data_IF_964375010513
#
_entry.id   IF_964375010513
#
_cell.length_a   1.000
_cell.length_b   1.000
_cell.length_c   1.000
_cell.angle_alpha   90.00
_cell.angle_beta   90.00
_cell.angle_gamma   90.00
#
_symmetry.space_group_name_H-M   'P 1'
#
loop_
_entity.id
_entity.type
_entity.pdbx_description
1 polymer ?
#
# COMPACT_ATOMS: atom_id res chain seq x y z
N UNK A 1 10.42 8.46 -12.14
CA UNK A 1 9.48 7.31 -11.28
C UNK A 1 9.83 5.95 -12.07
N UNK A 2 9.98 4.58 -11.33
CA UNK A 2 10.12 3.63 -12.19
C UNK A 2 8.69 3.57 -11.75
N UNK A 3 8.06 2.76 -13.23
CA UNK A 3 6.96 2.24 -12.99
C UNK A 3 6.88 0.75 -12.59
N UNK A 4 6.43 0.63 -11.59
CA UNK A 4 6.21 -0.33 -11.10
C UNK A 4 4.70 -1.27 -11.71
N UNK A 5 5.53 -2.56 -11.88
CA UNK A 5 4.92 -3.44 -12.62
C UNK A 5 4.21 -4.70 -11.48
N UNK A 6 3.52 -4.99 -11.39
CA UNK A 6 2.74 -6.66 -10.15
C UNK A 6 2.27 -7.11 -11.34
N UNK A 7 2.57 -8.62 -11.17
CA UNK A 7 1.70 -9.44 -11.80
C UNK A 7 0.95 -9.68 -10.59
N UNK A 8 -0.43 -9.98 -11.03
CA UNK A 8 -1.20 -9.89 -9.66
C UNK A 8 -2.25 -11.51 -10.61
N UNK A 9 -3.38 -12.14 -9.49
CA UNK A 9 -4.36 -12.16 -10.01
C UNK A 9 -5.45 -11.42 -9.53
N UNK A 10 -6.58 -11.15 -10.15
CA UNK A 10 -8.36 -10.43 -10.02
C UNK A 10 -9.23 -11.62 -9.67
N UNK A 11 -9.72 -11.84 -8.96
CA UNK A 11 -10.69 -12.94 -8.32
C UNK A 11 -11.98 -12.25 -7.88
N UNK A 12 -13.39 -12.65 -8.61
CA UNK A 12 -14.64 -12.42 -7.76
C UNK A 12 -14.66 -12.14 -6.28
N UNK A 13 -15.03 -11.50 -5.50
CA UNK A 13 -14.99 -11.98 -3.45
C UNK A 13 -15.95 -13.01 -3.75
N UNK A 14 -17.58 -13.10 -4.59
CA UNK A 14 -18.56 -13.78 -4.26
C UNK A 14 -18.50 -15.43 -4.54
N UNK A 15 -17.27 -15.46 -5.89
CA UNK A 15 -17.15 -16.85 -6.31
C UNK A 15 -15.42 -16.91 -6.39
N UNK A 16 -14.90 -16.83 -5.79
CA UNK A 16 -13.60 -17.08 -5.31
C UNK A 16 -12.61 -18.21 -6.08
N UNK A 17 -13.23 -18.79 -6.57
CA UNK A 17 -12.63 -19.75 -7.34
C UNK A 17 -12.70 -19.85 -8.99
N UNK A 18 -13.41 -18.45 -9.30
CA UNK A 18 -12.87 -17.70 -10.82
C UNK A 18 -11.81 -16.64 -10.71
N UNK A 19 -11.34 -16.40 -11.79
CA UNK A 19 -9.98 -15.33 -11.76
C UNK A 19 -11.09 -14.69 -13.62
N UNK A 20 -10.10 -13.16 -13.24
CA UNK A 20 -10.46 -12.72 -14.50
C UNK A 20 -9.40 -13.15 -15.39
N UNK A 21 -9.92 -13.16 -16.55
CA UNK A 21 -9.54 -13.85 -17.64
C UNK A 21 -9.53 -13.00 -18.94
N UNK A 22 -8.78 -12.30 -19.63
CA UNK A 22 -8.66 -11.21 -20.71
C UNK A 22 -8.28 -12.75 -22.02
N UNK A 23 -9.36 -12.58 -22.89
CA UNK A 23 -9.25 -13.92 -23.52
C UNK A 23 -8.61 -13.66 -24.54
N UNK A 24 -8.00 -14.30 -25.31
CA UNK A 24 -7.06 -14.39 -26.65
C UNK A 24 -7.66 -15.01 -27.45
N UNK A 25 -8.32 -15.82 -27.74
CA UNK A 25 -9.12 -16.76 -28.62
C UNK A 25 -10.12 -15.99 -29.47
N UNK A 26 -9.88 -16.30 -30.65
CA UNK A 26 -10.82 -15.04 -31.62
C UNK A 26 -11.97 -15.50 -31.92
N UNK A 27 -12.57 -16.20 -31.06
CA UNK A 27 -14.56 -16.45 -30.80
C UNK A 27 -14.96 -15.74 -30.40
N UNK A 28 -14.23 -14.42 -29.72
CA UNK A 28 -15.24 -13.40 -29.43
C UNK A 28 -14.59 -11.95 -29.66
N UNK A 29 -13.67 -12.15 -30.42
CA UNK A 29 -12.87 -10.65 -31.10
C UNK A 29 -14.06 -9.37 -31.48
N UNK A 30 -14.01 -8.40 -31.09
CA UNK A 30 -14.67 -7.51 -31.39
C UNK A 30 -13.53 -6.49 -32.55
N UNK A 31 -12.99 -6.38 -33.74
CA UNK A 31 -12.06 -6.01 -34.48
C UNK A 31 -10.94 -6.63 -33.71
N UNK A 32 -9.99 -5.75 -33.11
CA UNK A 32 -8.87 -5.99 -32.80
C UNK A 32 -8.67 -6.58 -31.28
N UNK A 33 -10.41 -5.95 -30.62
CA UNK A 33 -10.34 -6.42 -28.77
C UNK A 33 -10.60 -7.79 -28.64
N UNK A 34 -10.37 -7.94 -27.36
CA UNK A 34 -10.90 -9.37 -26.83
C UNK A 34 -11.39 -9.27 -25.68
N UNK A 35 -12.70 -9.97 -25.97
CA UNK A 35 -13.53 -10.32 -24.26
C UNK A 35 -12.76 -10.28 -22.84
N UNK A 36 -13.15 -9.46 -21.57
CA UNK A 36 -12.73 -9.82 -20.10
C UNK A 36 -14.18 -10.58 -19.48
N UNK A 37 -13.61 -11.43 -19.07
CA UNK A 37 -14.15 -12.58 -18.08
C UNK A 37 -13.72 -13.21 -17.04
N UNK A 38 -14.74 -13.64 -16.26
CA UNK A 38 -14.32 -15.09 -15.37
C UNK A 38 -14.42 -16.14 -15.70
N UNK A 39 -13.37 -16.86 -15.29
CA UNK A 39 -12.79 -18.83 -15.54
C UNK A 39 -12.40 -19.67 -14.51
N UNK A 40 -12.92 -20.45 -14.49
CA UNK A 40 -13.10 -21.34 -13.07
C UNK A 40 -11.97 -22.33 -12.67
N UNK A 41 -10.65 -21.83 -13.88
CA UNK A 41 -9.88 -22.26 -13.94
C UNK A 41 -8.65 -21.56 -14.16
N UNK A 42 -7.52 -21.52 -12.85
CA UNK A 42 -6.39 -21.50 -12.84
C UNK A 42 -5.11 -21.58 -13.87
N UNK A 43 -4.58 -20.35 -14.58
CA UNK A 43 -4.39 -20.44 -15.99
C UNK A 43 -3.49 -19.38 -16.06
N UNK A 44 -2.10 -19.44 -16.77
CA UNK A 44 -1.40 -18.58 -16.91
C UNK A 44 -2.24 -16.82 -17.46
N UNK A 45 -2.80 -17.29 -18.36
CA UNK A 45 -4.15 -16.22 -19.10
C UNK A 45 -4.54 -15.21 -17.19
N UNK A 46 -4.96 -15.72 -16.44
CA UNK A 46 -5.29 -15.63 -15.48
C UNK A 46 -4.44 -14.08 -14.50
N UNK A 47 -3.07 -14.44 -15.10
CA UNK A 47 -1.87 -13.80 -14.53
C UNK A 47 -2.11 -11.98 -15.34
N UNK A 48 -2.22 -11.26 -14.48
CA UNK A 48 -2.69 -9.45 -15.23
C UNK A 48 -1.11 -8.77 -14.64
N UNK A 49 -0.77 -7.83 -15.24
CA UNK A 49 0.26 -6.75 -15.57
C UNK A 49 -0.81 -5.82 -14.81
N UNK A 50 -0.37 -5.12 -13.51
CA UNK A 50 -1.01 -3.86 -12.88
C UNK A 50 0.18 -2.64 -12.98
N UNK A 51 -0.01 -1.89 -13.65
CA UNK A 51 1.16 -0.87 -13.69
C UNK A 51 0.83 0.24 -12.84
N UNK A 52 1.04 1.13 -11.86
CA UNK A 52 0.97 2.10 -11.57
C UNK A 52 1.02 3.09 -12.10
N UNK A 53 0.29 4.14 -12.39
CA UNK A 53 -0.37 5.26 -12.62
C UNK A 53 0.41 6.65 -11.88
N UNK A 54 -0.86 7.12 -10.85
CA UNK A 54 -0.70 7.73 -9.50
C UNK A 54 -1.67 7.49 -8.59
N UNK A 55 -1.33 7.68 -7.40
CA UNK A 55 -2.34 7.50 -6.23
C UNK A 55 -3.09 5.94 -6.79
N UNK A 56 -3.98 6.05 -6.44
CA UNK A 56 -4.99 4.65 -6.41
C UNK A 56 -5.02 4.43 -7.80
N UNK A 57 -4.80 4.72 -9.23
CA UNK A 57 -4.94 4.76 -10.42
C UNK A 57 -3.63 3.86 -11.27
N UNK A 58 -4.20 2.44 -11.58
CA UNK A 58 -3.52 1.67 -12.19
C UNK A 58 -3.85 1.31 -13.85
N UNK A 59 -3.01 0.59 -14.59
CA UNK A 59 -3.39 0.25 -15.95
C UNK A 59 -3.89 -1.25 -15.28
N UNK A 60 -4.47 -2.28 -16.30
CA UNK A 60 -4.15 -3.48 -16.16
C UNK A 60 -4.52 -3.94 -17.42
N UNK A 61 -3.23 -5.09 -17.72
CA UNK A 61 -2.43 -5.96 -18.71
C UNK A 61 -2.90 -7.39 -18.54
N UNK A 62 -3.09 -7.76 -19.61
CA UNK A 62 -3.02 -9.48 -19.96
C UNK A 62 -1.19 -9.85 -20.02
N UNK A 63 -1.21 -10.59 -19.02
CA UNK A 63 0.37 -10.77 -18.73
C UNK A 63 0.98 -11.89 -20.34
N UNK A 64 -0.19 -12.59 -20.84
CA UNK A 64 0.14 -13.83 -21.85
C UNK A 64 0.13 -12.37 -23.25
N UNK A 65 -0.95 -11.62 -22.89
CA UNK A 65 -0.43 -10.37 -24.25
C UNK A 65 -0.47 -9.24 -23.63
N UNK A 66 1.25 -8.42 -23.41
CA UNK A 66 1.18 -7.73 -22.48
C UNK A 66 1.07 -6.27 -23.51
N UNK A 67 0.51 -6.49 -24.88
CA UNK A 67 0.09 -5.08 -25.79
C UNK A 67 -1.17 -4.93 -25.46
N UNK A 68 -1.78 -5.38 -24.75
CA UNK A 68 -2.99 -4.79 -24.50
C UNK A 68 -4.00 -4.72 -23.20
N UNK A 69 -4.54 -3.82 -23.28
CA UNK A 69 -4.74 -2.73 -21.83
C UNK A 69 -6.39 -3.50 -21.35
N UNK A 70 -6.82 -3.66 -20.73
CA UNK A 70 -8.19 -4.01 -20.12
C UNK A 70 -8.87 -2.42 -19.52
N UNK A 71 -9.82 -2.80 -20.62
CA UNK A 71 -10.61 -1.34 -20.57
C UNK A 71 -12.32 -1.24 -20.28
N UNK A 72 -12.97 -0.35 -19.97
CA UNK A 72 -14.51 0.07 -20.06
C UNK A 72 -14.63 0.17 -21.30
N UNK A 73 -15.72 -0.32 -21.94
CA UNK A 73 -16.14 0.43 -23.51
C UNK A 73 -17.11 0.40 -23.72
N UNK A 74 -17.44 1.73 -23.49
CA UNK A 74 -18.75 2.85 -23.49
C UNK A 74 -19.53 3.24 -24.74
N UNK A 75 -18.62 2.45 -25.77
CA UNK A 75 -19.39 2.77 -27.70
C UNK A 75 -20.75 1.85 -27.29
N UNK A 76 -21.52 1.35 -26.61
CA UNK A 76 -22.64 0.56 -26.32
C UNK A 76 -23.12 -1.01 -27.15
N UNK A 77 -21.63 -1.10 -28.16
CA UNK A 77 -22.56 -2.37 -28.93
C UNK A 77 -21.87 -3.79 -28.34
N UNK A 78 -21.44 -4.00 -26.85
CA UNK A 78 -22.01 -5.14 -25.95
C UNK A 78 -22.54 -5.02 -24.58
N UNK A 79 -22.77 -3.65 -24.40
CA UNK A 79 -23.18 -3.16 -23.15
C UNK A 79 -24.62 -3.81 -22.71
N UNK A 80 -25.15 -4.26 -21.79
CA UNK A 80 -26.33 -4.38 -21.36
C UNK A 80 -27.24 -3.70 -20.12
N UNK A 81 -28.30 -3.28 -20.83
CA UNK A 81 -28.86 -1.95 -19.98
C UNK A 81 -28.03 -0.74 -20.47
N UNK A 82 -27.64 -0.62 -19.08
CA UNK A 82 -26.65 0.67 -18.74
C UNK A 82 -25.68 0.58 -18.61
N UNK A 83 -24.74 -0.82 -18.24
CA UNK A 83 -23.76 -1.00 -17.88
C UNK A 83 -22.61 -1.49 -19.27
N UNK A 84 -21.38 -0.50 -18.84
CA UNK A 84 -20.55 -0.81 -20.18
C UNK A 84 -19.76 -2.12 -20.22
N UNK A 85 -19.57 -2.58 -21.04
CA UNK A 85 -18.56 -4.24 -21.72
C UNK A 85 -16.92 -3.98 -20.64
N UNK A 86 -16.42 -4.80 -20.63
CA UNK A 86 -14.91 -4.79 -20.23
C UNK A 86 -14.42 -5.55 -21.55
N UNK A 87 -12.95 -4.97 -22.07
CA UNK A 87 -12.49 -5.83 -23.09
C UNK A 87 -10.94 -5.39 -22.91
N UNK A 88 -10.26 -5.77 -23.89
CA UNK A 88 -8.66 -5.61 -23.82
C UNK A 88 -8.64 -5.49 -24.92
N UNK A 89 -8.02 -4.15 -25.59
CA UNK A 89 -7.07 -3.59 -26.67
C UNK A 89 -5.65 -3.39 -26.57
N UNK A 90 -4.94 -3.00 -27.93
CA UNK A 90 -3.32 -2.51 -28.02
C UNK A 90 -3.61 -1.00 -27.57
N UNK A 91 -4.55 0.06 -28.08
CA UNK A 91 -4.39 1.61 -27.90
C UNK A 91 -4.38 1.77 -26.57
N UNK A 92 -3.24 3.03 -26.35
CA UNK A 92 -2.97 3.39 -24.96
C UNK A 92 -3.65 4.71 -24.86
N UNK A 93 -4.62 4.34 -24.30
CA UNK A 93 -5.77 5.74 -23.70
C UNK A 93 -6.20 5.72 -22.28
N UNK A 94 -6.75 6.70 -22.10
CA UNK A 94 -7.58 7.46 -20.83
C UNK A 94 -8.04 6.42 -20.47
N UNK A 95 -8.90 5.68 -21.20
CA UNK A 95 -10.01 4.57 -20.54
C UNK A 95 -9.17 2.96 -20.30
N UNK A 96 -8.15 2.89 -20.24
CA UNK A 96 -7.44 2.05 -19.60
C UNK A 96 -6.70 1.82 -18.13
N UNK A 97 -7.50 2.90 -17.59
CA UNK A 97 -7.40 3.80 -16.19
C UNK A 97 -7.80 2.89 -15.13
N UNK A 98 -7.99 2.50 -14.32
CA UNK A 98 -9.08 2.02 -13.30
C UNK A 98 -8.57 2.19 -12.43
N UNK A 99 -9.51 2.86 -11.48
CA UNK A 99 -8.91 3.52 -9.78
C UNK A 99 -9.74 1.87 -9.26
N UNK A 100 -8.32 1.63 -8.23
CA UNK A 100 -8.22 0.39 -7.07
C UNK A 100 -8.42 0.86 -5.73
N UNK A 101 -9.35 0.57 -5.11
CA UNK A 101 -9.20 1.13 -3.85
C UNK A 101 -10.09 -0.04 -3.24
N UNK A 102 -9.21 -0.54 -1.87
CA UNK A 102 -9.54 -1.47 -0.25
C UNK A 102 -11.18 -0.75 -0.39
N UNK A 103 -11.88 -1.64 0.09
CA UNK A 103 -13.17 -1.68 0.42
C UNK A 103 -13.62 -3.12 0.89
N UNK A 104 -13.54 -2.96 2.04
CA UNK A 104 -14.25 -3.91 3.41
C UNK A 104 -13.02 -5.13 3.44
N UNK A 105 -13.44 -6.41 2.49
CA UNK A 105 -12.38 -7.64 2.43
C UNK A 105 -11.90 -7.61 1.32
N UNK A 106 -11.95 -6.74 0.45
CA UNK A 106 -11.63 -7.00 -1.10
C UNK A 106 -11.22 -5.63 -1.78
N UNK A 107 -11.62 -5.23 -2.82
CA UNK A 107 -11.27 -3.88 -3.97
C UNK A 107 -11.93 -3.74 -4.65
N UNK A 108 -12.23 -2.38 -4.31
CA UNK A 108 -13.22 -1.88 -5.82
C UNK A 108 -12.20 -2.00 -6.93
N UNK A 109 -12.95 -1.98 -8.39
CA UNK A 109 -12.23 -1.78 -9.38
C UNK A 109 -13.17 -0.77 -10.83
N UNK A 110 -12.91 0.59 -10.40
CA UNK A 110 -13.38 1.59 -10.71
C UNK A 110 -13.27 2.28 -12.49
N UNK A 111 -14.22 2.53 -13.15
CA UNK A 111 -13.36 2.97 -14.70
C UNK A 111 -12.65 4.35 -13.82
N UNK A 112 -11.58 4.91 -14.57
CA UNK A 112 -11.16 6.53 -14.29
C UNK A 112 -11.97 7.43 -14.85
N UNK A 113 -12.42 6.52 -16.52
CA UNK A 113 -13.02 8.29 -16.87
C UNK A 113 -14.96 7.70 -16.27
N UNK A 114 -15.07 7.31 -15.58
CA UNK A 114 -16.17 6.88 -15.10
C UNK A 114 -16.58 6.56 -13.97
N UNK A 115 -15.71 7.56 -12.80
CA UNK A 115 -15.51 7.07 -11.42
C UNK A 115 -16.93 6.38 -10.45
N UNK A 116 -18.10 6.63 -11.11
CA UNK A 116 -19.54 6.57 -10.51
C UNK A 116 -19.94 4.76 -11.11
N UNK A 117 -19.16 4.07 -12.28
CA UNK A 117 -19.13 2.90 -12.40
C UNK A 117 -17.44 1.71 -11.66
N UNK A 118 -18.60 0.85 -11.66
CA UNK A 118 -18.04 -0.27 -10.71
C UNK A 118 -17.44 -1.38 -11.33
N UNK A 119 -16.37 -2.54 -11.74
CA UNK A 119 -16.43 -3.68 -12.42
C UNK A 119 -16.82 -4.68 -11.39
N UNK A 120 -17.70 -5.64 -12.33
CA UNK A 120 -18.24 -6.43 -11.47
C UNK A 120 -18.13 -8.09 -12.89
N UNK A 121 -18.13 -9.06 -12.12
CA UNK A 121 -18.75 -10.25 -12.42
C UNK A 121 -20.57 -10.50 -12.89
N UNK A 122 -20.61 -10.50 -14.01
CA UNK A 122 -22.13 -10.54 -14.24
C UNK A 122 -22.25 -12.27 -14.21
N UNK A 123 -23.49 -12.68 -13.36
CA UNK A 123 -23.36 -14.08 -13.29
C UNK A 123 -24.92 -14.06 -13.41
N UNK A 124 -25.50 -13.37 -14.39
CA UNK A 124 -26.82 -13.00 -14.76
C UNK A 124 -27.50 -13.88 -16.18
N UNK A 125 -26.12 -14.95 -16.43
CA UNK A 125 -26.40 -15.87 -17.59
C UNK A 125 -25.98 -15.23 -19.02
N UNK A 126 -26.24 -14.37 -18.95
CA UNK A 126 -26.13 -13.15 -20.25
C UNK A 126 -24.57 -13.58 -21.02
N UNK A 127 -24.31 -13.74 -22.23
CA UNK A 127 -23.39 -14.35 -22.98
C UNK A 127 -22.24 -15.94 -22.15
N UNK A 128 -22.94 -16.03 -21.45
CA UNK A 128 -22.12 -17.46 -20.83
C UNK A 128 -21.36 -18.07 -21.69
N UNK A 129 -20.23 -18.72 -21.62
CA UNK A 129 -19.66 -19.39 -22.60
C UNK A 129 -19.04 -20.67 -21.59
N UNK A 130 -19.83 -21.83 -21.86
CA UNK A 130 -19.07 -22.97 -20.86
C UNK A 130 -19.73 -22.68 -19.36
N UNK A 131 -18.99 -22.23 -18.45
CA UNK A 131 -18.68 -22.12 -16.84
C UNK A 131 -18.19 -20.74 -16.79
N UNK A 132 -18.04 -19.91 -17.69
CA UNK A 132 -17.68 -17.97 -17.86
C UNK A 132 -18.70 -17.65 -17.64
N UNK A 133 -18.27 -16.45 -16.85
CA UNK A 133 -19.33 -15.11 -16.50
C UNK A 133 -18.85 -13.86 -17.26
N UNK A 134 -19.62 -12.96 -18.20
CA UNK A 134 -19.11 -12.05 -18.25
C UNK A 134 -18.48 -11.02 -17.25
N UNK A 135 -18.18 -9.83 -17.79
CA UNK A 135 -17.37 -8.51 -16.58
C UNK A 135 -17.57 -7.23 -17.47
N UNK A 136 -18.40 -6.93 -16.24
CA UNK A 136 -18.55 -5.39 -16.97
C UNK A 136 -18.65 -3.92 -16.01
N UNK A 137 -19.50 -3.10 -15.86
CA UNK A 137 -19.21 -2.11 -15.24
C UNK A 137 -20.36 -1.61 -15.26
N UNK A 138 -20.75 -1.30 -14.15
CA UNK A 138 -22.03 -0.39 -13.73
C UNK A 138 -22.31 0.83 -12.54
N UNK A 139 -23.10 1.70 -12.09
CA UNK A 139 -23.32 2.29 -11.22
C UNK A 139 -23.32 1.71 -10.01
N UNK A 140 -24.47 0.55 -10.34
CA UNK A 140 -24.63 0.53 -9.03
C UNK A 140 -24.10 -0.04 -7.72
N UNK A 141 -23.99 -0.25 -6.79
CA UNK A 141 -23.09 -0.35 -5.26
C UNK A 141 -23.66 -1.76 -4.87
N UNK A 142 -23.09 -2.92 -5.29
CA UNK A 142 -23.42 -4.23 -4.80
C UNK A 142 -22.74 -5.67 -3.97
N UNK A 143 -22.95 -6.46 -3.80
CA UNK A 143 -21.78 -7.31 -3.29
C UNK A 143 -20.66 -8.01 -4.54
N UNK A 144 -21.71 -7.81 -5.90
CA UNK A 144 -20.45 -8.57 -7.03
C UNK A 144 -19.63 -7.65 -7.46
N UNK A 145 -19.37 -6.17 -6.90
CA UNK A 145 -18.68 -5.25 -6.95
C UNK A 145 -16.97 -5.62 -6.44
N UNK A 146 -17.30 -6.45 -5.40
CA UNK A 146 -15.80 -7.04 -4.50
C UNK A 146 -14.84 -7.92 -5.45
N UNK A 147 -13.81 -7.41 -5.53
CA UNK A 147 -12.04 -8.20 -5.84
C UNK A 147 -11.31 -8.90 -4.97
N UNK A 148 -11.07 -10.12 -5.12
CA UNK A 148 -10.19 -10.18 -4.32
C UNK A 148 -8.61 -9.82 -5.35
N UNK A 149 -7.33 -9.09 -5.19
CA UNK A 149 -6.28 -8.88 -5.69
C UNK A 149 -5.04 -9.48 -5.10
N UNK A 150 -4.69 -10.68 -5.59
CA UNK A 150 -3.29 -11.50 -5.31
C UNK A 150 -2.75 -11.09 -5.73
N UNK A 151 -1.58 -10.67 -4.93
CA UNK A 151 -0.22 -9.86 -5.55
C UNK A 151 -0.23 -8.54 -5.59
N UNK A 152 -1.35 -7.60 -5.79
CA UNK A 152 -1.40 -5.99 -5.79
C UNK A 152 -1.23 -5.91 -3.90
N UNK A 153 0.46 -5.21 -4.14
CA UNK A 153 0.88 -4.96 -2.90
C UNK A 153 1.24 -3.50 -2.87
N UNK A 154 0.15 -2.72 -3.18
CA UNK A 154 0.38 -1.01 -3.45
C UNK A 154 -0.51 -0.19 -2.10
N UNK A 155 0.51 0.13 -1.49
CA UNK A 155 0.19 1.18 -0.12
C UNK A 155 -0.08 2.56 -0.93
N UNK A 156 -0.65 3.36 -0.15
CA UNK A 156 -0.84 4.57 -0.54
C UNK A 156 0.48 5.40 -0.53
N UNK A 157 0.68 6.25 -1.39
CA UNK A 157 2.18 6.26 -1.17
C UNK A 157 2.74 7.04 0.55
N UNK A 158 1.76 7.77 1.11
CA UNK A 158 2.37 8.06 2.27
C UNK A 158 0.90 8.06 3.34
N UNK A 159 0.94 7.71 4.18
CA UNK A 159 0.09 7.65 5.45
C UNK A 159 0.17 8.75 6.63
N UNK A 160 -0.69 9.40 6.98
CA UNK A 160 -0.72 9.77 8.25
C UNK A 160 -1.19 9.09 9.40
N UNK A 161 -0.22 9.33 10.50
CA UNK A 161 -0.40 8.22 11.71
C UNK A 161 0.38 9.11 12.93
N UNK A 162 -0.17 8.29 13.93
CA UNK A 162 0.77 8.38 15.42
C UNK A 162 1.42 6.96 15.26
N UNK A 163 2.53 6.95 16.25
CA UNK A 163 3.25 6.11 16.26
C UNK A 163 3.34 5.84 18.22
N UNK A 164 2.54 4.61 18.59
CA UNK A 164 2.78 4.67 20.02
C UNK A 164 3.66 3.87 20.71
N UNK A 165 4.28 3.73 22.01
CA UNK A 165 4.59 3.08 22.85
C UNK A 165 3.88 1.65 22.55
N UNK A 166 3.89 0.36 22.61
CA UNK A 166 3.16 -0.79 22.67
C UNK A 166 3.02 -0.98 24.70
N UNK A 167 3.97 -1.33 25.44
CA UNK A 167 4.15 -1.31 26.66
C UNK A 167 3.82 -0.14 27.38
N UNK A 168 3.79 1.28 26.86
CA UNK A 168 3.15 2.47 27.12
C UNK A 168 2.44 3.38 26.49
N UNK A 169 0.66 2.81 25.89
CA UNK A 169 0.52 3.47 24.89
C UNK A 169 -0.18 4.63 24.75
N UNK A 170 0.02 5.30 25.92
CA UNK A 170 -0.32 6.51 26.15
C UNK A 170 1.08 7.80 25.76
N UNK A 171 1.52 7.01 25.35
CA UNK A 171 3.38 8.44 24.91
C UNK A 171 3.77 7.76 23.01
N UNK A 172 3.52 9.07 22.94
CA UNK A 172 3.18 9.17 21.03
C UNK A 172 4.80 9.41 20.34
N UNK A 173 5.39 8.98 19.96
CA UNK A 173 6.24 9.26 19.52
C UNK A 173 6.42 10.98 18.43
N UNK A 174 7.72 11.17 18.26
CA UNK A 174 8.13 13.17 17.77
C UNK A 174 8.97 13.34 17.58
N UNK A 175 9.08 13.98 16.89
CA UNK A 175 10.52 15.03 16.54
C UNK A 175 10.63 16.11 17.67
N UNK A 176 11.15 15.98 18.15
CA UNK A 176 12.06 17.42 19.16
C UNK A 176 12.07 18.69 18.36
N UNK A 177 11.77 19.30 18.89
CA UNK A 177 11.77 21.04 18.17
C UNK A 177 12.87 21.82 18.84
N UNK A 178 13.25 21.61 20.31
CA UNK A 178 13.74 22.09 21.77
C UNK A 178 15.27 22.95 21.14
N UNK A 179 15.78 22.47 20.16
CA UNK A 179 17.08 22.72 19.75
C UNK A 179 17.86 22.55 20.76
N UNK A 180 17.86 22.37 21.96
CA UNK A 180 19.11 21.95 22.79
C UNK A 180 20.15 20.44 22.56
N UNK A 181 19.92 19.39 21.60
CA UNK A 181 20.79 18.66 20.86
C UNK A 181 20.87 18.26 19.71
N UNK A 182 20.38 19.19 19.14
CA UNK A 182 20.78 18.99 17.26
C UNK A 182 22.03 19.39 16.94
N UNK A 183 22.62 18.02 16.19
CA UNK A 183 23.90 18.09 15.86
C UNK A 183 23.49 18.50 14.57
N UNK A 184 24.36 19.54 13.87
CA UNK A 184 24.37 20.11 12.18
C UNK A 184 23.00 20.14 12.29
N UNK A 185 22.07 20.45 12.56
CA UNK A 185 20.31 20.84 11.75
C UNK A 185 19.43 19.56 12.64
N UNK A 186 19.77 18.69 12.94
CA UNK A 186 19.04 17.49 13.23
C UNK A 186 18.29 17.51 14.70
N UNK A 187 17.16 16.88 14.63
CA UNK A 187 15.91 16.97 15.93
C UNK A 187 15.83 15.38 16.49
N UNK A 188 16.42 15.32 17.83
CA UNK A 188 15.96 14.36 18.11
C UNK A 188 14.80 13.40 18.32
N UNK A 189 14.80 12.48 18.27
CA UNK A 189 13.27 11.29 18.13
C UNK A 189 12.83 11.15 20.03
N UNK A 190 12.12 11.34 20.55
CA UNK A 190 11.38 10.86 21.34
C UNK A 190 10.01 10.51 21.56
N UNK A 191 9.84 10.05 22.92
CA UNK A 191 8.27 10.23 23.23
C UNK A 191 7.64 10.26 24.26
N UNK A 192 6.78 10.91 24.21
CA UNK A 192 5.97 11.97 25.57
C UNK A 192 4.56 11.13 25.87
N UNK A 193 3.47 12.21 26.71
CA UNK A 193 2.18 11.59 26.71
C UNK A 193 1.42 12.69 26.21
N UNK A 194 2.00 13.64 26.04
CA UNK A 194 0.95 14.63 25.12
C UNK A 194 0.36 14.51 24.18
N UNK A 195 -0.80 14.47 23.55
CA UNK A 195 -1.01 14.30 22.22
C UNK A 195 -1.51 15.88 21.38
N UNK A 196 -0.13 16.40 20.41
CA UNK A 196 0.09 17.46 19.79
C UNK A 196 0.28 16.92 18.70
N UNK A 197 0.05 17.79 17.68
CA UNK A 197 0.40 18.22 16.10
C UNK A 197 1.57 17.64 15.58
N UNK A 198 2.91 17.22 16.37
CA UNK A 198 3.85 16.92 16.47
C UNK A 198 4.06 15.46 16.29
N UNK A 199 2.86 15.11 16.73
CA UNK A 199 2.50 13.27 17.10
C UNK A 199 2.51 13.08 15.93
N UNK A 200 2.19 13.35 14.71
CA UNK A 200 1.36 13.38 13.35
C UNK A 200 2.91 12.84 12.65
N UNK A 201 2.90 11.37 12.19
CA UNK A 201 4.13 11.52 11.28
C UNK A 201 3.50 10.86 10.17
N UNK A 202 4.35 10.63 9.25
CA UNK A 202 4.18 10.49 7.34
C UNK A 202 4.82 9.39 7.21
N UNK A 203 4.27 7.83 7.12
CA UNK A 203 4.63 7.01 6.52
C UNK A 203 4.52 6.61 4.61
N UNK A 204 5.91 6.98 4.51
CA UNK A 204 5.83 6.37 2.99
C UNK A 204 6.46 5.63 2.62
N UNK A 205 5.72 4.29 1.62
CA UNK A 205 6.04 3.18 1.11
C UNK A 205 7.42 3.63 0.32
N UNK A 206 8.47 2.41 0.64
CA UNK A 206 9.45 2.54 -0.67
C UNK A 206 9.45 1.34 -1.15
N UNK A 207 9.11 0.12 -0.67
CA UNK A 207 8.94 -0.79 -1.17
C UNK A 207 7.93 -1.70 -0.11
N UNK A 208 8.30 -3.16 -0.46
CA UNK A 208 7.54 -4.22 0.43
C UNK A 208 7.50 -3.98 2.14
N UNK A 209 7.10 -3.98 2.97
CA UNK A 209 7.48 -3.38 4.30
C UNK A 209 8.34 -2.15 4.52
N UNK A 210 9.02 -1.46 3.29
CA UNK A 210 9.35 -0.56 3.82
C UNK A 210 9.49 0.98 3.51
N UNK A 211 9.71 1.68 4.20
CA UNK A 211 9.04 2.53 4.34
C UNK A 211 10.19 4.04 5.15
N UNK A 212 10.16 5.62 4.36
CA UNK A 212 10.80 6.26 4.99
C UNK A 212 9.14 6.82 6.11
N UNK A 213 9.77 7.59 7.82
CA UNK A 213 8.95 8.36 8.54
C UNK A 213 9.52 9.85 8.54
N UNK A 214 8.75 10.37 8.60
CA UNK A 214 8.32 11.93 8.74
C UNK A 214 7.85 12.69 9.57
N UNK A 215 8.43 13.70 10.04
CA UNK A 215 7.68 14.13 11.03
C UNK A 215 6.32 15.29 9.63
N UNK A 216 4.73 15.52 10.21
CA UNK A 216 3.97 15.61 9.44
C UNK A 216 4.14 17.16 9.59
N UNK A 217 4.26 17.96 10.72
CA UNK A 217 5.05 19.00 10.52
C UNK A 217 6.00 19.74 9.93
N UNK A 218 6.97 19.03 9.86
CA UNK A 218 8.30 19.26 8.96
C UNK A 218 8.61 17.87 7.74
N UNK A 219 7.99 17.70 6.97
CA UNK A 219 8.04 16.49 6.09
C UNK A 219 8.86 16.03 5.03
N UNK A 220 9.85 17.43 5.13
CA UNK A 220 11.60 17.14 4.58
C UNK A 220 12.26 16.63 5.68
N UNK A 221 12.02 16.33 7.14
CA UNK A 221 12.79 16.01 7.64
C UNK A 221 12.70 14.55 8.15
N UNK A 222 13.26 13.42 8.16
CA UNK A 222 13.10 12.00 7.89
C UNK A 222 13.91 11.52 9.19
N UNK A 223 13.16 10.37 9.54
CA UNK A 223 13.57 9.57 10.82
C UNK A 223 14.84 8.95 10.10
N UNK A 224 15.48 8.42 10.90
CA UNK A 224 17.12 7.89 10.79
C UNK A 224 17.95 7.05 12.05
N UNK A 225 18.51 6.00 12.66
CA UNK A 225 19.52 5.91 13.27
C UNK A 225 20.49 6.94 13.28
N UNK A 226 21.03 7.43 13.79
CA UNK A 226 22.12 7.86 14.59
C UNK A 226 23.36 6.95 14.79
N UNK A 227 23.83 6.54 13.52
CA UNK A 227 25.05 5.53 14.26
C UNK A 227 26.34 6.39 13.90
N UNK A 228 26.46 7.34 13.81
CA UNK A 228 27.47 8.38 14.08
C UNK A 228 28.48 8.28 15.52
N UNK A 229 28.06 7.44 15.67
CA UNK A 229 29.35 7.12 17.69
C UNK A 229 29.34 8.57 18.15
N UNK A 230 28.03 9.49 18.12
CA UNK A 230 28.56 10.82 18.82
C UNK A 230 27.74 10.66 20.00
N UNK A 231 26.43 9.38 19.93
CA UNK A 231 25.72 9.53 21.33
C UNK A 231 24.99 8.30 21.88
N UNK A 232 26.09 6.86 21.33
CA UNK A 232 25.45 5.44 21.61
C UNK A 232 25.50 4.86 22.76
N UNK A 233 24.48 5.09 23.63
CA UNK A 233 24.66 4.20 25.03
C UNK A 233 24.60 2.35 24.72
N UNK A 234 26.08 2.17 24.74
CA UNK A 234 25.83 0.41 25.78
C UNK A 234 25.11 -0.52 23.98
N UNK A 235 25.88 0.46 22.86
CA UNK A 235 25.65 -0.19 21.30
C UNK A 235 24.26 0.64 20.50
N UNK A 236 23.40 1.02 21.47
CA UNK A 236 22.63 1.67 20.91
C UNK A 236 22.28 3.00 20.33
N UNK A 237 21.73 3.03 19.06
CA UNK A 237 21.98 4.54 18.28
C UNK A 237 20.77 5.34 18.11
N UNK A 238 20.95 6.39 18.94
CA UNK A 238 19.85 7.16 18.93
C UNK A 238 19.34 7.75 18.03
N UNK A 239 17.72 7.70 17.59
CA UNK A 239 17.10 8.24 16.43
C UNK A 239 17.23 9.71 16.13
N UNK A 240 17.45 10.39 15.49
CA UNK A 240 17.15 11.74 15.30
C UNK A 240 16.50 12.03 13.67
N UNK A 241 16.20 13.42 13.35
CA UNK A 241 15.53 13.72 11.97
C UNK A 241 16.40 14.48 11.03
N UNK A 242 16.63 14.39 10.35
CA UNK A 242 17.31 15.26 9.00
C UNK A 242 16.56 15.95 7.86
N UNK A 243 17.28 16.42 6.92
CA UNK A 243 16.68 16.60 5.62
C UNK A 243 17.41 16.41 4.82
N UNK A 244 18.65 15.42 4.50
CA UNK A 244 19.13 14.83 3.96
C UNK A 244 18.57 13.44 3.28
N UNK A 245 18.49 12.83 2.25
CA UNK A 245 17.94 11.56 1.74
C UNK A 245 18.99 10.39 1.39
N UNK A 246 18.95 9.57 2.42
CA UNK A 246 19.99 8.31 2.69
C UNK A 246 19.20 7.18 2.93
N UNK A 247 19.65 5.73 2.99
CA UNK A 247 19.35 4.69 3.05
C UNK A 247 19.02 4.48 4.77
N UNK A 248 19.56 5.33 5.74
CA UNK A 248 19.35 5.49 6.76
C UNK A 248 18.15 5.65 7.04
N UNK A 249 17.67 6.52 6.24
CA UNK A 249 16.04 7.07 6.47
C UNK A 249 15.44 5.65 6.06
N UNK A 250 15.05 4.70 5.71
CA UNK A 250 14.36 3.45 5.31
C UNK A 250 14.37 2.79 6.43
N UNK A 251 13.29 2.25 6.82
CA UNK A 251 13.04 1.37 8.01
C UNK A 251 12.03 0.52 7.62
N UNK A 252 12.48 -0.53 7.84
CA UNK A 252 11.21 -1.96 7.67
C UNK A 252 10.13 -2.14 8.89
N UNK A 253 9.17 -1.83 8.29
CA UNK A 253 7.88 -2.35 9.53
C UNK A 253 7.18 -3.15 9.62
N UNK A 254 7.01 -4.12 10.21
CA UNK A 254 6.45 -5.57 9.75
C UNK A 254 5.22 -5.76 11.20
N UNK A 255 4.59 -6.80 11.36
CA UNK A 255 3.41 -7.20 12.14
C UNK A 255 4.44 -7.66 13.60
N UNK A 256 3.89 -7.17 14.48
CA UNK A 256 4.81 -8.12 15.85
C UNK A 256 4.02 -9.51 16.10
N UNK A 257 2.73 -9.92 15.34
CA UNK A 257 1.84 -10.91 15.44
C UNK A 257 1.10 -10.57 17.05
N UNK A 258 1.31 -9.43 17.48
CA UNK A 258 0.18 -9.49 18.55
C UNK A 258 -0.68 -8.34 18.58
N UNK A 259 -0.52 -7.70 17.31
CA UNK A 259 -1.53 -6.48 17.64
C UNK A 259 -1.25 -4.86 17.29
N UNK A 260 0.95 -5.27 17.47
CA UNK A 260 1.29 -4.05 16.76
C UNK A 260 2.57 -4.56 16.06
N UNK A 261 3.79 -3.44 15.94
CA UNK A 261 4.78 -3.45 14.56
C UNK A 261 6.18 -3.58 15.64
N UNK A 262 7.12 -3.99 14.53
CA UNK A 262 8.46 -4.05 14.63
C UNK A 262 8.61 -3.01 13.96
N UNK A 263 9.45 -1.81 14.28
CA UNK A 263 10.02 -1.45 13.01
C UNK A 263 11.88 -1.46 13.19
N UNK A 264 12.42 -1.34 12.30
CA UNK A 264 13.65 -1.69 12.07
C UNK A 264 14.74 -1.17 11.05
N UNK A 265 15.86 -0.62 11.42
CA UNK A 265 16.96 -0.11 10.58
C UNK A 265 16.91 -1.18 8.93
N UNK A 266 16.74 -0.13 8.35
CA UNK A 266 16.61 -1.06 6.88
C UNK A 266 17.99 -1.01 6.69
N UNK A 267 19.38 -0.18 7.37
CA UNK A 267 20.77 -0.58 6.67
C UNK A 267 21.28 -1.54 7.63
N UNK A 268 20.66 -1.27 8.78
CA UNK A 268 21.06 -2.44 9.75
C UNK A 268 19.71 -3.43 10.45
N UNK A 269 19.26 -3.92 10.04
CA UNK A 269 18.25 -4.98 10.18
C UNK A 269 18.20 -5.18 11.36
N UNK A 270 18.96 -5.99 12.12
CA UNK A 270 19.12 -6.60 13.15
C UNK A 270 19.17 -5.28 14.53
N UNK A 271 18.63 -4.50 14.49
CA UNK A 271 18.65 -3.38 14.98
C UNK A 271 16.79 -2.88 14.94
N UNK A 272 16.50 -2.92 16.51
CA UNK A 272 14.67 -2.14 16.25
C UNK A 272 14.82 -1.17 17.36
N UNK A 273 13.97 -0.23 16.78
CA UNK A 273 13.65 1.16 17.27
C UNK A 273 12.64 0.63 18.88
N UNK A 274 13.24 1.41 19.59
CA UNK A 274 12.73 1.12 21.03
C UNK A 274 12.56 2.62 21.80
N UNK A 275 11.26 2.58 22.64
CA UNK A 275 11.61 3.96 23.80
C UNK A 275 12.46 3.22 24.64
N UNK A 276 13.60 4.31 24.98
CA UNK A 276 14.88 3.98 26.42
C UNK A 276 13.91 4.79 27.54
N UNK A 277 13.63 3.85 28.28
CA UNK A 277 13.27 4.11 29.94
C UNK A 277 14.34 3.51 30.82
N UNK A 278 16.03 3.62 30.45
CA UNK A 278 16.95 4.24 31.30
C UNK A 278 17.21 4.92 32.49
N UNK A 279 16.31 6.46 32.33
CA UNK A 279 16.71 7.42 32.86
C UNK A 279 18.05 8.11 32.43
N UNK A 280 18.59 7.64 31.27
CA UNK A 280 19.67 8.19 30.95
C UNK A 280 19.14 9.63 29.77
N UNK A 281 18.87 10.47 29.89
CA UNK A 281 18.60 11.39 28.87
C UNK A 281 16.41 11.95 29.66
N UNK A 282 16.36 11.98 30.13
CA UNK A 282 14.99 12.23 30.78
C UNK A 282 14.88 13.76 31.05
N UNK A 283 13.89 14.39 29.69
CA UNK A 283 13.73 16.04 30.00
C UNK A 283 11.95 15.99 30.28
N UNK A 284 11.96 15.89 31.26
CA UNK A 284 10.44 15.77 32.26
C UNK A 284 10.26 14.10 32.09
N UNK A 285 8.56 13.85 31.70
CA UNK A 285 8.48 12.50 31.83
C UNK A 285 8.16 11.80 30.14
N UNK A 286 8.83 12.51 29.15
CA UNK A 286 9.95 12.21 27.69
C UNK A 286 10.92 11.00 28.06
N UNK A 287 10.64 10.27 26.99
CA UNK A 287 11.67 9.17 26.54
C UNK A 287 12.44 9.18 25.31
N UNK A 288 13.51 9.08 25.33
CA UNK A 288 14.48 8.53 24.34
C UNK A 288 14.26 7.84 23.23
N UNK A 289 14.38 7.58 22.01
CA UNK A 289 13.83 6.72 20.76
C UNK A 289 15.45 6.50 20.61
N UNK A 290 15.85 5.25 20.45
CA UNK A 290 17.02 4.65 19.51
C UNK A 290 16.32 3.19 18.84
N UNK A 291 17.60 2.53 18.76
CA UNK A 291 17.85 1.45 18.08
C UNK A 291 18.84 0.44 18.43
N UNK A 292 18.77 -1.03 19.02
CA UNK A 292 19.51 -1.60 19.23
C UNK A 292 18.98 -3.24 19.04
N UNK A 293 19.89 -4.49 19.16
CA UNK A 293 19.86 -5.64 18.57
C UNK A 293 19.14 -6.34 19.35
N UNK A 294 18.73 -6.04 20.05
CA UNK A 294 17.97 -7.07 21.21
C UNK A 294 16.78 -7.10 20.65
N UNK A 295 16.09 -8.13 21.40
CA UNK A 295 14.65 -7.93 20.90
C UNK A 295 14.08 -8.09 22.21
N UNK A 296 13.21 -6.81 22.64
CA UNK A 296 12.23 -7.31 24.12
C UNK A 296 10.87 -6.52 23.80
N UNK A 297 10.39 -6.51 24.70
CA UNK A 297 8.76 -5.81 24.68
C UNK A 297 8.97 -4.39 24.14
N UNK A 298 9.31 -3.44 24.63
CA UNK A 298 9.90 -1.93 23.88
C UNK A 298 9.90 -1.72 22.44
N UNK A 299 10.62 -2.90 21.68
CA UNK A 299 10.55 -2.74 20.60
C UNK A 299 9.06 -2.82 19.73
N UNK A 300 8.25 -3.00 20.32
CA UNK A 300 6.58 -2.96 19.72
C UNK A 300 6.24 -1.56 19.80
N UNK A 301 5.08 -1.21 18.36
CA UNK A 301 4.75 -0.05 18.79
C UNK A 301 3.23 -0.21 18.38
N UNK A 302 2.59 0.48 18.51
CA UNK A 302 1.27 0.78 18.03
C UNK A 302 1.08 1.56 16.82
N UNK A 303 0.94 1.51 15.92
CA UNK A 303 0.84 2.68 14.56
C UNK A 303 -0.96 2.32 14.24
N UNK A 304 -1.25 4.32 14.94
CA UNK A 304 -2.69 4.70 14.46
C UNK A 304 -2.79 4.89 13.59
N UNK A 305 -3.93 4.63 12.56
CA UNK A 305 -4.27 4.74 11.01
C UNK A 305 -3.28 4.25 9.98
N UNK A 306 -2.52 3.61 10.40
CA UNK A 306 -1.74 2.33 9.76
C UNK A 306 -2.03 1.42 9.11
N UNK A 307 -2.10 0.95 7.74
CA UNK A 307 -2.48 -0.25 7.17
C UNK A 307 -1.21 -1.24 6.71
N UNK A 308 -1.07 -2.10 7.76
CA UNK A 308 0.32 -3.30 7.13
C UNK A 308 -0.53 -3.88 6.36
N UNK A 309 0.45 -3.61 4.73
CA UNK A 309 -0.45 -4.73 3.97
C UNK A 309 0.82 -5.84 4.28
N UNK A 310 -0.20 -6.94 4.72
CA UNK A 310 0.49 -8.15 4.87
C UNK A 310 -0.08 -9.66 4.11
N UNK A 311 0.97 -9.22 2.41
CA UNK A 311 1.19 -10.39 1.18
C UNK A 311 2.46 -10.28 0.84
#
# INVERSE_FOLDING_TARGET
>A
MQHQDLIVTIRPAHNPNHYLFPSNDGARGYGADFDVRTHPHQEQRNQLILTHVKDNVFTIRSATNPTHFVFASNDGVRGFGGDFDVRTHASNEERNQWIIEHHGQGYHIRVYTHPNHYLFAANDGSNGFGGDFDVRTHPHQEARNLWLIDGLVFAPATQNCTIRVKTNPNHYLFASNDGVRGLGGDFDVRTHASQEQRNQVLLTRVSRNVYTIACAANPNHFFFPSDDGTRAYGGDFDVRTHPHHEERNKWIIESDNQGGFLIRSFVNPQHYLFAANDGSNGYGDDFDVRTHPHQEARNSWIIDGFLLHSY
#
